data_IF_224535163468
#
_entry.id   IF_224535163468
#
_cell.length_a   1.000
_cell.length_b   1.000
_cell.length_c   1.000
_cell.angle_alpha   90.00
_cell.angle_beta   90.00
_cell.angle_gamma   90.00
#
_symmetry.space_group_name_H-M   'P 1'
#
loop_
_entity.id
_entity.type
_entity.pdbx_description
1 polymer ?
#
# COMPACT_ATOMS: atom_id res chain seq x y z
N UNK A 1 -46.19 11.93 3.42
CA UNK A 1 -46.04 11.68 5.20
C UNK A 1 -47.96 11.09 5.29
N UNK A 2 -48.00 10.02 5.82
CA UNK A 2 -48.89 9.13 5.47
C UNK A 2 -50.38 10.11 6.10
N UNK A 3 -51.24 10.11 4.99
CA UNK A 3 -52.54 10.62 5.43
C UNK A 3 -53.49 10.18 6.78
N UNK A 4 -53.03 8.84 7.52
CA UNK A 4 -53.85 8.42 8.11
C UNK A 4 -53.42 9.36 9.33
N UNK A 5 -51.70 9.54 9.66
CA UNK A 5 -51.73 10.22 10.86
C UNK A 5 -52.08 11.62 11.04
N UNK A 6 -52.63 12.19 9.76
CA UNK A 6 -53.21 13.68 9.72
C UNK A 6 -54.18 13.36 9.93
N UNK A 7 -55.49 12.88 9.75
CA UNK A 7 -56.85 12.70 9.83
C UNK A 7 -56.84 12.31 11.44
N UNK A 8 -56.20 11.63 12.36
CA UNK A 8 -55.96 11.72 13.50
C UNK A 8 -56.06 12.60 14.44
N UNK A 9 -54.86 13.49 13.94
CA UNK A 9 -54.32 14.86 14.46
C UNK A 9 -55.43 15.68 14.46
N UNK A 10 -56.28 16.05 13.19
CA UNK A 10 -57.31 16.59 13.19
C UNK A 10 -58.50 16.13 14.00
N UNK A 11 -59.29 15.34 13.99
CA UNK A 11 -59.97 14.52 14.70
C UNK A 11 -59.70 14.73 16.27
N UNK A 12 -58.61 14.82 16.91
CA UNK A 12 -58.14 14.72 18.19
C UNK A 12 -58.08 16.70 18.57
N UNK A 13 -57.93 17.80 17.51
CA UNK A 13 -57.85 18.97 17.74
C UNK A 13 -59.33 19.26 18.01
N UNK A 14 -59.91 18.76 17.27
CA UNK A 14 -61.29 19.54 16.75
C UNK A 14 -62.81 19.00 18.15
N UNK A 15 -61.76 18.15 19.38
CA UNK A 15 -62.21 17.68 20.52
C UNK A 15 -62.03 18.01 21.57
N UNK A 16 -61.07 19.25 22.11
CA UNK A 16 -60.62 19.74 23.35
C UNK A 16 -60.22 19.07 23.89
N UNK A 17 -59.17 17.97 23.33
CA UNK A 17 -58.19 16.78 23.58
C UNK A 17 -56.63 17.24 23.94
N UNK A 18 -56.45 18.86 24.02
CA UNK A 18 -54.93 18.84 24.13
C UNK A 18 -53.97 18.17 24.23
N UNK A 19 -54.61 17.28 25.72
CA UNK A 19 -53.33 16.61 26.01
C UNK A 19 -53.09 15.31 25.82
N UNK A 20 -54.03 14.99 24.94
CA UNK A 20 -53.74 13.45 24.18
C UNK A 20 -52.95 14.19 22.85
N UNK A 21 -53.54 15.04 22.66
CA UNK A 21 -53.16 15.05 21.18
C UNK A 21 -51.14 15.23 21.21
N UNK A 22 -50.67 15.99 22.13
CA UNK A 22 -49.44 16.07 22.26
C UNK A 22 -48.33 14.88 22.84
N UNK A 23 -49.49 14.17 23.36
CA UNK A 23 -48.89 12.38 23.36
C UNK A 23 -48.35 12.05 22.24
N UNK A 24 -50.06 12.15 20.99
CA UNK A 24 -50.09 11.72 19.59
C UNK A 24 -48.45 12.39 19.01
N UNK A 25 -48.45 13.66 18.84
CA UNK A 25 -47.53 14.34 18.47
C UNK A 25 -46.06 13.44 18.74
N UNK A 26 -45.50 13.59 20.05
CA UNK A 26 -44.02 12.97 20.73
C UNK A 26 -44.39 11.59 19.80
N UNK A 27 -45.61 11.19 20.22
CA UNK A 27 -45.41 9.66 19.23
C UNK A 27 -44.87 9.31 18.00
N UNK A 28 -45.28 10.28 16.79
CA UNK A 28 -45.22 10.97 15.54
C UNK A 28 -43.39 11.27 15.52
N UNK A 29 -43.21 12.22 16.73
CA UNK A 29 -41.71 12.23 16.47
C UNK A 29 -41.07 11.34 16.48
N UNK A 30 -40.72 10.65 17.43
CA UNK A 30 -39.98 9.13 17.76
C UNK A 30 -39.83 8.60 16.65
N UNK A 31 -41.37 8.07 16.34
CA UNK A 31 -41.50 7.22 15.18
C UNK A 31 -40.65 7.48 13.88
N UNK A 32 -40.36 8.97 13.86
CA UNK A 32 -39.52 9.61 12.68
C UNK A 32 -38.33 9.14 13.27
N UNK A 33 -38.23 9.83 14.36
CA UNK A 33 -36.72 10.13 14.17
C UNK A 33 -35.92 8.45 14.27
N UNK A 34 -36.49 7.46 14.84
CA UNK A 34 -36.43 5.92 14.84
C UNK A 34 -36.03 5.65 13.12
N UNK A 35 -36.83 6.33 12.49
CA UNK A 35 -37.11 6.13 10.78
C UNK A 35 -35.75 6.62 10.31
N UNK A 36 -35.43 7.58 11.11
CA UNK A 36 -33.78 8.11 10.47
C UNK A 36 -32.61 7.92 11.18
N UNK A 37 -32.64 7.58 12.32
CA UNK A 37 -31.58 6.39 13.20
C UNK A 37 -31.41 5.32 11.93
N UNK A 38 -32.47 4.28 11.81
CA UNK A 38 -32.13 3.38 10.90
C UNK A 38 -31.97 3.39 9.41
N UNK A 39 -32.17 4.90 9.13
CA UNK A 39 -31.92 4.89 7.78
C UNK A 39 -30.18 5.33 8.12
N UNK A 40 -29.93 6.12 8.64
CA UNK A 40 -28.65 6.06 9.33
C UNK A 40 -27.72 4.97 9.55
N UNK A 41 -28.58 4.44 10.09
CA UNK A 41 -27.35 3.29 10.68
C UNK A 41 -27.12 2.09 9.17
N UNK A 42 -28.03 2.14 8.03
CA UNK A 42 -28.42 1.49 7.11
C UNK A 42 -27.03 1.90 6.04
N UNK A 43 -27.10 3.71 6.16
CA UNK A 43 -26.12 4.01 5.22
C UNK A 43 -24.73 3.98 5.89
N UNK A 44 -24.46 3.78 7.00
CA UNK A 44 -22.71 3.95 7.71
C UNK A 44 -22.19 2.54 7.89
N UNK A 45 -23.18 1.74 7.49
CA UNK A 45 -22.84 0.36 7.70
C UNK A 45 -22.63 -0.03 6.01
N UNK A 46 -23.49 0.27 4.98
CA UNK A 46 -22.70 0.38 3.73
C UNK A 46 -21.58 1.25 3.43
N UNK A 47 -21.77 2.40 3.78
CA UNK A 47 -19.94 2.96 3.63
C UNK A 47 -18.89 1.92 4.23
N UNK A 48 -19.48 1.81 5.68
CA UNK A 48 -17.99 0.67 6.49
C UNK A 48 -17.74 -0.51 5.20
N UNK A 49 -18.60 -1.35 4.58
CA UNK A 49 -18.68 -1.96 4.06
C UNK A 49 -17.63 -1.74 3.01
N UNK A 50 -17.84 -0.93 2.07
CA UNK A 50 -17.47 -0.31 0.97
C UNK A 50 -15.61 -0.11 1.73
N UNK A 51 -15.45 0.61 3.15
CA UNK A 51 -14.00 0.60 3.11
C UNK A 51 -13.64 -0.53 3.64
N UNK A 52 -14.21 -1.32 4.12
CA UNK A 52 -13.36 -2.97 4.56
C UNK A 52 -12.88 -3.33 3.26
N UNK A 53 -14.20 -3.61 1.86
CA UNK A 53 -13.91 -4.33 0.81
C UNK A 53 -12.49 -3.24 0.13
N UNK A 54 -12.39 -2.23 0.24
CA UNK A 54 -11.36 -1.35 -0.64
C UNK A 54 -9.84 -1.60 0.18
N UNK A 55 -9.74 -1.50 1.38
CA UNK A 55 -8.64 -2.04 2.59
C UNK A 55 -8.46 -3.23 2.28
N UNK A 56 -9.18 -4.47 1.75
CA UNK A 56 -9.13 -5.96 1.07
C UNK A 56 -8.43 -5.65 -0.05
N UNK A 57 -8.84 -5.32 -0.77
CA UNK A 57 -8.20 -4.89 -1.89
C UNK A 57 -6.90 -4.35 -2.19
N UNK A 58 -6.29 -3.51 -1.33
CA UNK A 58 -4.53 -2.91 -0.75
C UNK A 58 -3.96 -3.83 -0.36
N UNK A 59 -4.82 -4.95 0.48
CA UNK A 59 -3.84 -5.80 1.18
C UNK A 59 -3.57 -6.64 -0.21
N UNK A 60 -4.10 -7.05 -0.84
CA UNK A 60 -4.08 -7.96 -2.12
C UNK A 60 -2.69 -7.28 -2.84
N UNK A 61 -3.02 -6.23 -3.07
CA UNK A 61 -1.81 -5.40 -3.96
C UNK A 61 -0.50 -5.24 -3.04
N UNK A 62 -0.59 -4.81 -1.95
CA UNK A 62 0.77 -5.11 -1.05
C UNK A 62 1.57 -6.28 -0.79
N UNK A 63 0.77 -6.89 -0.86
CA UNK A 63 1.17 -8.54 -0.77
C UNK A 63 1.89 -9.02 -2.09
N UNK A 64 1.11 -8.40 -3.55
CA UNK A 64 1.66 -8.84 -4.79
C UNK A 64 3.00 -8.12 -4.96
N UNK A 65 3.18 -6.79 -4.65
CA UNK A 65 4.40 -6.02 -4.71
C UNK A 65 5.11 -6.30 -3.76
N UNK A 66 5.01 -6.22 -2.31
CA UNK A 66 6.14 -7.30 -1.76
C UNK A 66 6.50 -9.07 -2.19
N UNK A 67 5.56 -9.53 -2.85
CA UNK A 67 6.00 -10.91 -3.63
C UNK A 67 7.15 -10.53 -4.71
N UNK A 68 6.99 -9.39 -5.71
CA UNK A 68 7.39 -9.14 -6.76
C UNK A 68 9.01 -8.39 -6.15
N UNK A 69 8.75 -7.87 -5.17
CA UNK A 69 9.97 -7.29 -4.45
C UNK A 69 11.08 -8.56 -4.70
N UNK A 70 10.59 -8.83 -3.71
CA UNK A 70 10.92 -10.47 -3.22
C UNK A 70 11.90 -11.26 -4.07
N UNK A 71 11.07 -11.59 -4.74
CA UNK A 71 11.68 -12.50 -6.52
C UNK A 71 12.91 -11.47 -7.23
N UNK A 72 12.23 -10.13 -7.24
CA UNK A 72 13.34 -9.14 -7.88
C UNK A 72 14.92 -9.22 -6.62
N UNK A 73 14.57 -8.95 -5.53
CA UNK A 73 16.22 -9.03 -4.67
C UNK A 73 16.87 -10.75 -5.06
N UNK A 74 15.87 -11.78 -5.07
CA UNK A 74 16.46 -13.03 -4.81
C UNK A 74 17.43 -13.42 -5.86
N UNK A 75 16.51 -12.87 -7.78
CA UNK A 75 17.26 -12.81 -8.61
C UNK A 75 18.98 -11.79 -8.92
N UNK A 76 18.61 -10.67 -8.38
CA UNK A 76 19.88 -9.70 -8.18
C UNK A 76 20.79 -10.39 -7.27
N UNK A 77 20.78 -10.84 -6.41
CA UNK A 77 21.38 -11.57 -5.27
C UNK A 77 22.19 -13.07 -6.00
N UNK A 78 21.46 -13.75 -6.79
CA UNK A 78 21.59 -15.10 -7.77
C UNK A 78 22.83 -14.00 -8.82
N UNK A 79 22.63 -12.63 -9.56
CA UNK A 79 23.39 -12.62 -10.43
C UNK A 79 24.65 -11.97 -9.69
N UNK A 80 24.46 -11.68 -8.42
CA UNK A 80 25.48 -11.07 -7.69
C UNK A 80 26.59 -12.15 -7.20
N UNK A 81 26.18 -13.49 -6.64
CA UNK A 81 27.06 -14.65 -6.56
C UNK A 81 27.52 -15.31 -8.08
N UNK A 82 27.57 -15.22 -9.02
CA UNK A 82 27.53 -15.57 -10.32
C UNK A 82 28.99 -14.74 -10.20
N UNK A 83 28.44 -13.61 -10.48
CA UNK A 83 29.72 -12.92 -10.65
C UNK A 83 31.13 -12.76 -9.17
N UNK A 84 30.38 -12.65 -8.09
CA UNK A 84 31.91 -13.15 -6.97
C UNK A 84 32.33 -14.24 -7.08
N UNK A 85 31.75 -15.19 -7.16
CA UNK A 85 32.18 -16.54 -8.34
C UNK A 85 32.89 -16.60 -9.87
N UNK A 86 32.58 -15.69 -10.35
CA UNK A 86 33.84 -15.15 -11.28
C UNK A 86 34.73 -14.50 -11.02
N UNK A 87 34.88 -13.61 -10.13
CA UNK A 87 36.15 -12.76 -9.51
C UNK A 87 36.50 -13.48 -8.50
N UNK A 88 36.17 -14.80 -7.24
CA UNK A 88 37.10 -15.74 -6.81
C UNK A 88 37.83 -16.59 -8.03
N UNK A 89 37.28 -17.19 -8.72
CA UNK A 89 38.12 -18.13 -10.12
C UNK A 89 39.43 -16.92 -10.63
N UNK A 90 39.06 -15.66 -11.28
CA UNK A 90 39.98 -14.72 -11.82
C UNK A 90 40.70 -14.74 -10.46
N UNK A 91 40.58 -14.40 -9.16
CA UNK A 91 41.58 -13.73 -8.12
C UNK A 91 43.06 -14.91 -8.01
N UNK A 92 42.15 -16.27 -8.01
CA UNK A 92 43.21 -17.59 -7.39
C UNK A 92 43.68 -18.07 -8.95
N UNK A 93 43.41 -17.60 -10.27
CA UNK A 93 44.24 -17.72 -11.47
C UNK A 93 45.29 -17.24 -11.27
N UNK A 94 45.36 -15.78 -10.85
CA UNK A 94 46.16 -14.65 -10.91
C UNK A 94 47.53 -14.90 -9.52
N UNK A 95 46.87 -14.76 -8.91
CA UNK A 95 47.76 -15.76 -7.72
C UNK A 95 48.72 -16.83 -8.13
N UNK A 96 48.54 -17.49 -8.76
CA UNK A 96 48.80 -19.25 -8.71
C UNK A 96 50.13 -18.96 -10.03
N UNK A 97 49.62 -18.35 -10.98
CA UNK A 97 50.14 -18.44 -12.38
C UNK A 97 50.93 -16.77 -12.82
N UNK A 98 52.34 -16.77 -13.01
CA UNK A 98 52.44 -15.26 -13.58
C UNK A 98 52.22 -14.63 -14.57
N UNK A 99 50.40 -14.53 -14.85
CA UNK A 99 50.04 -14.39 -15.63
C UNK A 99 50.55 -13.02 -16.86
N UNK A 100 50.72 -13.65 -18.02
CA UNK A 100 51.50 -12.62 -18.95
C UNK A 100 50.04 -10.78 -18.96
N UNK A 101 50.45 -10.13 -19.44
CA UNK A 101 49.92 -8.62 -19.48
C UNK A 101 48.44 -9.04 -20.19
N UNK A 102 48.98 -9.66 -21.34
CA UNK A 102 47.90 -10.12 -22.55
C UNK A 102 46.59 -10.86 -21.87
N UNK A 103 47.31 -11.93 -21.21
CA UNK A 103 46.30 -13.10 -20.51
C UNK A 103 45.59 -12.33 -19.66
N UNK A 104 46.06 -11.83 -18.28
CA UNK A 104 45.66 -11.07 -17.18
C UNK A 104 44.26 -10.04 -18.19
N UNK A 105 44.33 -9.28 -19.13
CA UNK A 105 43.30 -8.12 -19.81
C UNK A 105 42.20 -9.25 -20.41
N UNK A 106 42.76 -10.35 -20.77
CA UNK A 106 41.63 -11.45 -21.99
C UNK A 106 40.86 -11.96 -20.62
N UNK A 107 41.28 -12.29 -19.43
CA UNK A 107 40.76 -13.18 -18.39
C UNK A 107 39.63 -11.94 -17.86
N UNK A 108 40.22 -10.42 -17.50
CA UNK A 108 39.72 -9.55 -16.74
C UNK A 108 37.86 -8.80 -17.80
N UNK A 109 38.82 -8.98 -19.37
CA UNK A 109 37.34 -8.87 -20.46
C UNK A 109 36.15 -9.42 -20.13
N UNK A 110 36.20 -10.87 -19.93
CA UNK A 110 34.96 -11.61 -19.56
C UNK A 110 34.27 -11.83 -18.09
N UNK A 111 35.16 -10.71 -17.06
CA UNK A 111 34.21 -10.22 -16.54
C UNK A 111 33.26 -9.45 -16.83
N UNK A 112 31.73 -10.00 -16.03
CA UNK A 112 30.44 -9.12 -15.78
C UNK A 112 30.61 -7.87 -15.22
N UNK A 113 30.63 -6.59 -15.44
CA UNK A 113 30.41 -5.98 -14.52
C UNK A 113 29.10 -4.98 -14.52
N UNK A 114 28.14 -5.30 -15.09
CA UNK A 114 26.97 -4.90 -15.29
C UNK A 114 26.06 -5.74 -14.38
N UNK A 115 25.83 -4.97 -13.21
CA UNK A 115 23.91 -5.45 -12.41
C UNK A 115 23.06 -5.16 -12.68
N UNK A 116 22.23 -5.77 -13.03
CA UNK A 116 20.46 -5.00 -13.59
C UNK A 116 20.20 -4.38 -12.22
N UNK A 117 19.70 -2.92 -12.69
CA UNK A 117 19.47 -1.81 -11.40
C UNK A 117 18.38 -2.51 -10.17
N UNK A 118 18.66 -1.84 -9.26
CA UNK A 118 17.52 -2.65 -8.23
C UNK A 118 16.49 -1.57 -8.10
N UNK A 119 15.13 -2.27 -8.25
CA UNK A 119 14.03 -1.58 -8.33
C UNK A 119 13.10 -2.14 -7.41
N UNK A 120 12.25 -1.88 -7.02
CA UNK A 120 11.39 -1.84 -6.32
C UNK A 120 9.48 -1.59 -6.16
N UNK A 121 9.18 -1.84 -6.20
CA UNK A 121 7.46 -2.06 -6.80
C UNK A 121 6.97 -0.74 -5.00
N UNK A 122 6.50 0.33 -6.13
CA UNK A 122 5.99 1.81 -5.50
C UNK A 122 4.33 1.83 -5.74
N UNK A 123 4.10 1.11 -6.02
CA UNK A 123 2.88 1.24 -7.43
C UNK A 123 1.49 1.32 -5.73
N UNK A 124 1.88 0.39 -5.10
CA UNK A 124 0.20 0.18 -4.10
C UNK A 124 0.38 1.30 -3.43
N UNK A 125 1.88 1.40 -2.07
CA UNK A 125 1.67 2.70 -1.31
C UNK A 125 1.73 4.12 -1.99
N UNK A 126 2.67 4.41 -2.94
CA UNK A 126 2.15 5.81 -3.80
C UNK A 126 0.77 5.70 -4.00
N UNK A 127 0.17 5.12 -4.35
CA UNK A 127 -1.37 5.69 -4.41
C UNK A 127 -2.34 5.39 -3.61
N UNK A 128 -2.05 4.51 -2.04
CA UNK A 128 -2.27 4.87 -0.09
C UNK A 128 -1.99 5.96 -0.50
N UNK A 129 -0.88 6.97 -0.26
CA UNK A 129 -0.57 8.03 0.00
C UNK A 129 -1.57 9.16 -0.63
N UNK A 130 -1.12 9.07 -1.79
CA UNK A 130 -1.62 10.23 -2.80
C UNK A 130 -3.61 10.11 -2.83
N UNK A 131 -4.16 8.77 -2.53
CA UNK A 131 -5.43 9.00 -2.28
C UNK A 131 -5.87 8.84 -1.53
N UNK A 132 -4.59 9.22 -0.08
CA UNK A 132 -5.34 9.71 1.23
C UNK A 132 -5.74 8.24 2.10
N UNK A 133 -5.78 7.26 1.40
CA UNK A 133 -6.50 5.66 1.58
C UNK A 133 -5.09 5.21 2.98
N UNK A 134 -4.31 5.24 2.76
CA UNK A 134 -3.07 5.34 4.05
C UNK A 134 -3.68 5.29 5.28
N UNK A 135 -4.46 5.75 5.28
CA UNK A 135 -5.41 6.17 6.81
C UNK A 135 -6.03 4.46 7.06
N UNK A 136 -6.25 4.42 5.80
CA UNK A 136 -7.40 3.05 6.28
C UNK A 136 -6.61 1.64 6.47
N UNK A 137 -5.01 1.86 6.41
CA UNK A 137 -3.87 0.86 6.64
C UNK A 137 -3.85 0.81 8.36
N UNK A 138 -3.69 0.47 9.10
CA UNK A 138 -3.43 -0.01 10.45
C UNK A 138 -2.02 0.10 10.64
N UNK A 139 -2.28 1.56 11.52
CA UNK A 139 -0.77 2.17 12.09
C UNK A 139 0.31 1.20 11.89
N UNK A 140 -0.21 -0.13 12.65
CA UNK A 140 1.11 -0.46 13.42
C UNK A 140 1.49 -1.06 11.84
N UNK A 141 1.32 -1.46 10.47
CA UNK A 141 1.16 -1.70 9.22
C UNK A 141 1.58 -0.93 8.65
N UNK A 142 1.18 0.36 8.31
CA UNK A 142 1.19 1.58 7.91
C UNK A 142 2.63 2.20 8.35
N UNK A 143 3.06 2.44 9.36
CA UNK A 143 4.26 2.58 10.02
C UNK A 143 5.58 1.81 9.33
N UNK A 144 5.45 0.30 9.55
CA UNK A 144 6.59 -0.71 8.82
C UNK A 144 6.52 -0.56 7.14
N UNK A 145 5.45 0.11 6.88
CA UNK A 145 5.45 0.36 4.95
C UNK A 145 6.09 1.34 5.01
N UNK A 146 6.23 2.38 5.72
CA UNK A 146 7.11 3.56 5.40
C UNK A 146 8.42 3.49 5.89
N UNK A 147 8.46 2.63 7.11
CA UNK A 147 9.70 2.48 7.63
C UNK A 147 10.70 1.53 6.01
N UNK A 148 9.38 0.77 5.89
CA UNK A 148 10.55 -0.59 3.95
C UNK A 148 10.47 1.04 3.22
N UNK A 149 9.95 1.52 2.73
CA UNK A 149 9.77 2.50 1.60
C UNK A 149 10.98 3.26 2.29
N UNK A 150 11.61 3.89 2.81
CA UNK A 150 12.39 4.48 3.91
C UNK A 150 13.86 4.10 3.28
N UNK A 151 14.38 2.39 4.07
CA UNK A 151 14.92 1.52 3.08
C UNK A 151 15.26 1.40 1.96
N UNK A 152 14.41 0.91 0.89
CA UNK A 152 14.04 1.11 -0.41
C UNK A 152 14.89 2.24 -1.13
N UNK A 153 14.33 3.24 -0.65
CA UNK A 153 14.77 4.54 -1.07
C UNK A 153 16.25 4.99 -0.87
N UNK A 154 16.78 4.40 0.81
CA UNK A 154 18.21 4.44 0.71
C UNK A 154 18.88 3.42 0.00
N UNK A 155 18.42 1.89 -0.63
CA UNK A 155 18.80 1.09 -0.92
C UNK A 155 19.55 1.79 -2.54
N UNK A 156 18.20 2.13 -2.99
CA UNK A 156 18.41 3.13 -4.45
C UNK A 156 19.38 3.81 -4.44
N UNK A 157 19.27 4.92 -3.58
CA UNK A 157 20.53 6.21 -3.53
C UNK A 157 22.01 5.51 -3.28
N UNK A 158 22.14 4.92 -2.75
CA UNK A 158 23.50 3.76 -2.73
C UNK A 158 23.83 3.44 -4.21
N UNK A 159 22.77 2.89 -4.54
CA UNK A 159 23.27 2.35 -5.83
C UNK A 159 23.83 3.24 -6.85
N UNK A 160 22.77 4.45 -7.10
CA UNK A 160 22.73 4.99 -7.59
C UNK A 160 24.47 6.29 -7.64
N UNK A 161 24.75 6.69 -6.43
CA UNK A 161 25.87 6.80 -5.89
C UNK A 161 27.02 6.09 -6.22
N UNK A 162 27.05 4.75 -6.19
CA UNK A 162 28.11 3.90 -7.07
C UNK A 162 28.12 3.91 -8.45
N UNK A 163 26.71 4.48 -9.03
CA UNK A 163 26.75 4.29 -10.45
C UNK A 163 27.78 6.07 -10.95
N UNK A 164 27.22 6.88 -10.51
CA UNK A 164 28.30 8.15 -10.61
C UNK A 164 29.30 7.80 -10.28
N UNK A 165 29.91 7.05 -9.04
CA UNK A 165 30.91 7.30 -9.03
C UNK A 165 32.11 6.77 -10.32
N UNK A 166 31.47 5.81 -10.28
CA UNK A 166 31.98 4.78 -12.45
C UNK A 166 31.67 5.98 -13.41
N UNK A 167 31.32 6.67 -13.56
CA UNK A 167 30.47 7.48 -14.66
C UNK A 167 32.12 8.78 -14.53
N UNK A 168 32.33 8.99 -13.36
CA UNK A 168 33.63 10.02 -13.45
C UNK A 168 35.04 9.73 -13.09
N UNK A 169 35.06 8.15 -13.53
CA UNK A 169 36.44 7.92 -13.48
C UNK A 169 36.76 7.36 -14.69
N UNK A 170 36.06 7.31 -16.05
CA UNK A 170 36.27 7.74 -17.26
C UNK A 170 36.42 9.03 -18.00
#
# INVERSE_FOLDING_TARGET
>A
MIKFFRRIRYDLFDKNKTGKYIKYAIGEIILVVIGILIALQINNWNENKKLVTKTQVYYVQLLDDLNNDILSVENSIHEFNNHLKEYEDYTSSYDKEKLTPLVAYEQISKLSFISTPLTFNTNTIESLQNSGDIGLIPSNIRNKLMDLRRLQNLTISRFEDTNDGQNNIT
#
